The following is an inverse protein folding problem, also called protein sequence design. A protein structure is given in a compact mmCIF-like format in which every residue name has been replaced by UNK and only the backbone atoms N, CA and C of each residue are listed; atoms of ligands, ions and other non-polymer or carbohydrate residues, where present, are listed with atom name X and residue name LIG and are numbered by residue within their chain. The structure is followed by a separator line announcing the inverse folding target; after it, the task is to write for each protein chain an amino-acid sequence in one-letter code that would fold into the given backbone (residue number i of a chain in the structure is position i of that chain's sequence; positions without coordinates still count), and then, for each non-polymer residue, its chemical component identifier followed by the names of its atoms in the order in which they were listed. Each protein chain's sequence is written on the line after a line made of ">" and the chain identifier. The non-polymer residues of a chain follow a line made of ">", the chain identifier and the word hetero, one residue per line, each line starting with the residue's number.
data_IF_018555420687
#
_entry.id   IF_018555420687
#
_cell.length_a   1.000
_cell.length_b   1.000
_cell.length_c   1.000
_cell.angle_alpha   90.00
_cell.angle_beta   90.00
_cell.angle_gamma   90.00
#
_symmetry.space_group_name_H-M   'P 1'
#
loop_
_entity.id
_entity.type
_entity.pdbx_description
1 polymer ?
#
# COMPACT_ATOMS: atom_id res chain seq x y z
N UNK A 1 13.17 -8.18 -2.94
CA UNK A 1 11.86 -9.01 -2.28
C UNK A 1 11.81 -10.42 -2.32
N UNK A 2 11.87 -11.36 -1.41
CA UNK A 2 12.02 -12.64 -1.81
C UNK A 2 10.24 -13.04 -2.01
N UNK A 3 9.52 -14.09 -2.37
CA UNK A 3 8.08 -14.84 -3.16
C UNK A 3 8.36 -16.09 -2.42
N UNK A 4 7.49 -16.36 -1.60
CA UNK A 4 7.50 -17.48 -1.06
C UNK A 4 7.08 -18.70 -1.90
N UNK A 5 6.33 -19.07 -2.87
CA UNK A 5 6.46 -19.68 -3.90
C UNK A 5 7.72 -20.32 -5.09
N UNK A 6 7.87 -18.77 -5.47
CA UNK A 6 9.07 -19.21 -6.49
C UNK A 6 10.49 -18.98 -5.95
N UNK A 7 10.78 -18.64 -4.11
CA UNK A 7 11.62 -18.55 -3.96
C UNK A 7 12.80 -17.10 -4.68
N UNK A 8 12.26 -16.11 -5.05
CA UNK A 8 13.06 -15.57 -6.33
C UNK A 8 13.09 -14.44 -5.52
N UNK A 9 14.50 -13.27 -5.75
CA UNK A 9 14.10 -12.23 -5.44
C UNK A 9 14.03 -11.31 -6.25
N UNK A 10 12.70 -10.88 -6.35
CA UNK A 10 12.03 -9.54 -7.09
C UNK A 10 12.97 -8.33 -6.40
N UNK A 11 13.69 -8.37 -7.22
CA UNK A 11 14.88 -6.88 -7.44
C UNK A 11 14.34 -5.77 -8.25
N UNK A 12 13.55 -6.45 -8.87
CA UNK A 12 12.99 -5.60 -9.58
C UNK A 12 11.28 -4.97 -9.35
N UNK A 13 10.75 -4.01 -9.14
CA UNK A 13 9.69 -3.06 -8.58
C UNK A 13 8.73 -3.86 -9.83
N UNK A 14 8.71 -3.08 -10.92
CA UNK A 14 8.23 -3.85 -11.90
C UNK A 14 7.98 -5.01 -12.61
N UNK A 15 9.09 -6.26 -11.80
CA UNK A 15 8.41 -7.59 -12.70
C UNK A 15 7.27 -8.41 -11.23
N UNK A 16 6.63 -9.06 -11.98
CA UNK A 16 5.73 -10.23 -10.82
C UNK A 16 6.57 -11.34 -10.80
N UNK A 17 7.06 -11.71 -9.87
CA UNK A 17 7.65 -12.93 -9.86
C UNK A 17 7.23 -14.05 -10.73
N UNK A 18 8.01 -15.15 -11.11
CA UNK A 18 7.88 -16.31 -11.90
C UNK A 18 6.90 -16.73 -11.78
N UNK A 19 6.70 -16.69 -10.41
CA UNK A 19 4.74 -17.60 -10.21
C UNK A 19 3.77 -17.05 -10.23
N UNK A 20 3.67 -15.62 -11.17
CA UNK A 20 3.00 -14.90 -11.20
C UNK A 20 2.49 -13.63 -10.16
N UNK A 21 3.04 -14.55 -8.98
CA UNK A 21 2.29 -13.35 -7.51
C UNK A 21 2.90 -11.87 -7.60
N UNK A 22 2.46 -11.48 -6.99
CA UNK A 22 2.80 -9.79 -6.56
C UNK A 22 3.29 -9.83 -5.57
N UNK A 23 4.82 -9.81 -5.10
CA UNK A 23 5.38 -9.51 -3.78
C UNK A 23 4.91 -8.00 -3.29
N UNK A 24 3.95 -8.28 -1.93
CA UNK A 24 4.10 -7.16 -0.84
C UNK A 24 4.48 -6.91 -0.06
N UNK A 25 5.05 -5.99 0.53
CA UNK A 25 5.70 -5.88 1.93
C UNK A 25 5.20 -4.48 2.62
N UNK A 26 4.91 -4.53 3.84
CA UNK A 26 4.50 -3.27 5.08
C UNK A 26 5.21 -2.26 4.15
N UNK A 27 4.28 -1.06 4.08
CA UNK A 27 4.83 0.23 4.14
C UNK A 27 5.30 0.32 2.36
N UNK A 28 4.99 -0.79 1.44
CA UNK A 28 5.27 -1.12 0.08
C UNK A 28 4.36 0.36 -0.40
N UNK A 29 4.13 0.79 -1.16
CA UNK A 29 3.54 1.99 -2.54
C UNK A 29 2.86 1.22 -3.54
N UNK A 30 1.81 1.42 -3.48
CA UNK A 30 1.32 0.67 -5.25
C UNK A 30 0.62 1.81 -5.78
N UNK A 31 0.58 1.45 -6.85
CA UNK A 31 -0.85 2.12 -7.79
C UNK A 31 -1.78 0.63 -7.68
N UNK A 32 -2.82 1.37 -7.51
CA UNK A 32 -4.17 0.31 -7.28
C UNK A 32 -5.40 0.93 -8.29
N UNK A 33 -6.18 -0.17 -8.76
CA UNK A 33 -7.31 0.21 -9.45
C UNK A 33 -8.68 0.03 -8.56
N UNK A 34 -9.38 0.67 -7.76
CA UNK A 34 -9.96 0.63 -6.75
C UNK A 34 -11.60 0.74 -7.08
N UNK A 35 -11.77 0.52 -8.25
CA UNK A 35 -13.34 0.87 -9.03
C UNK A 35 -14.34 0.13 -8.17
N UNK A 36 -15.42 0.23 -7.69
CA UNK A 36 -16.56 0.59 -6.57
C UNK A 36 -16.35 0.46 -5.22
N UNK A 37 -14.81 0.79 -4.99
CA UNK A 37 -14.34 0.39 -3.60
C UNK A 37 -14.23 1.71 -2.81
N UNK A 38 -14.22 3.13 -4.15
CA UNK A 38 -14.50 4.36 -3.77
C UNK A 38 -15.66 4.89 -4.11
N UNK A 39 -15.88 6.15 -3.77
CA UNK A 39 -17.10 7.03 -4.40
C UNK A 39 -17.14 7.23 -5.71
N UNK A 40 -15.80 7.22 -6.47
CA UNK A 40 -15.40 7.04 -7.56
C UNK A 40 -15.32 6.01 -8.44
N UNK A 41 -16.45 5.48 -9.34
CA UNK A 41 -16.90 4.33 -9.85
C UNK A 41 -15.58 3.70 -11.22
N UNK A 42 -14.41 4.85 -11.13
CA UNK A 42 -12.94 4.58 -11.70
C UNK A 42 -11.73 5.02 -11.13
N UNK A 43 -11.62 5.19 -9.80
CA UNK A 43 -10.80 4.98 -9.10
C UNK A 43 -9.54 4.32 -9.61
N UNK A 44 -8.19 5.40 -9.75
CA UNK A 44 -7.40 4.74 -9.95
C UNK A 44 -5.46 5.47 -9.21
N UNK A 45 -5.49 5.01 -8.31
CA UNK A 45 -4.40 5.43 -7.57
C UNK A 45 -3.25 4.95 -6.32
N UNK A 46 -2.22 5.93 -5.77
CA UNK A 46 -1.18 5.59 -4.42
C UNK A 46 -2.38 4.77 -3.54
N UNK A 47 -1.93 3.33 -2.85
CA UNK A 47 -1.90 2.55 -2.10
C UNK A 47 -0.48 2.44 -1.41
N UNK A 48 -1.24 2.49 -0.13
CA UNK A 48 -0.15 2.00 0.96
C UNK A 48 -0.17 0.79 1.62
N UNK A 49 0.77 -0.70 1.26
CA UNK A 49 0.27 -1.63 2.18
C UNK A 49 0.48 -1.87 3.62
N UNK A 50 -0.58 -2.09 4.70
CA UNK A 50 -0.45 -1.93 6.35
C UNK A 50 -0.62 -3.27 6.65
N UNK A 51 -1.14 -4.16 6.06
CA UNK A 51 -0.82 -5.39 6.48
C UNK A 51 0.54 -6.15 6.47
N UNK A 52 0.29 -7.28 8.06
CA UNK A 52 1.83 -7.98 8.22
C UNK A 52 2.52 -8.26 7.08
N UNK A 53 3.72 -8.80 7.12
CA UNK A 53 4.64 -9.28 6.19
C UNK A 53 4.18 -10.88 6.00
N UNK A 54 3.65 -11.45 7.05
CA UNK A 54 3.71 -12.98 7.05
C UNK A 54 2.26 -13.25 6.21
N UNK A 55 1.24 -12.34 6.74
CA UNK A 55 -0.11 -12.48 6.18
C UNK A 55 0.35 -12.14 4.35
N UNK A 56 0.85 -11.11 3.96
CA UNK A 56 1.47 -10.50 2.89
C UNK A 56 1.73 -11.28 1.93
N UNK A 57 2.53 -12.40 2.56
CA UNK A 57 3.59 -13.71 1.71
C UNK A 57 2.77 -14.48 1.77
N UNK A 58 1.74 -14.68 2.52
CA UNK A 58 0.74 -16.16 2.34
C UNK A 58 -0.77 -15.75 1.69
N UNK A 59 -1.33 -14.74 2.24
CA UNK A 59 -2.79 -14.66 1.44
C UNK A 59 -2.48 -13.92 0.01
N UNK A 60 -3.96 -14.41 -0.70
CA UNK A 60 -4.27 -13.45 -2.13
C UNK A 60 -4.79 -11.68 -1.52
N UNK A 61 -4.83 -11.98 -0.63
CA UNK A 61 -5.47 -10.49 -0.09
C UNK A 61 -4.00 -9.32 0.58
N UNK A 62 -4.50 -8.42 0.08
CA UNK A 62 -3.42 -7.53 1.31
C UNK A 62 -4.68 -6.15 1.39
N UNK A 63 -4.59 -6.00 2.78
CA UNK A 63 -4.79 -4.89 3.42
C UNK A 63 -4.14 -3.43 3.18
N UNK A 64 -5.13 -2.62 3.00
CA UNK A 64 -4.58 -1.09 2.04
C UNK A 64 -5.15 -0.02 2.64
N UNK A 65 -4.23 1.49 2.60
CA UNK A 65 -4.70 2.73 2.48
C UNK A 65 -4.62 3.30 1.25
N UNK A 66 -5.80 3.82 0.90
CA UNK A 66 -5.48 4.56 -0.41
C UNK A 66 -5.58 6.14 -0.17
N UNK A 67 -4.75 6.58 -0.77
CA UNK A 67 -4.39 8.02 -0.91
C UNK A 67 -5.47 8.86 -0.95
N UNK A 68 -6.01 9.99 -0.10
CA UNK A 68 -6.98 10.91 -0.68
C UNK A 68 -6.95 12.50 -0.74
N UNK A 69 -7.38 13.39 -1.39
CA UNK A 69 -7.37 14.66 -0.90
C UNK A 69 -7.15 14.99 0.32
N UNK A 70 -6.56 15.74 1.12
CA UNK A 70 -6.21 15.76 2.47
C UNK A 70 -8.00 16.88 2.82
N UNK A 71 -7.92 16.44 3.74
CA UNK A 71 -9.66 17.30 4.53
C UNK A 71 -8.80 17.56 6.26
N UNK A 72 -9.55 18.11 6.72
CA UNK A 72 -9.87 19.06 8.18
C UNK A 72 -10.10 17.10 8.83
N UNK A 73 -10.24 16.16 8.69
CA UNK A 73 -10.61 14.82 9.51
C UNK A 73 -9.84 14.21 9.94
N UNK A 74 -9.66 14.29 11.63
CA UNK A 74 -8.33 13.87 12.54
C UNK A 74 -7.87 12.68 12.09
N UNK A 75 -8.51 11.58 11.37
CA UNK A 75 -8.16 10.33 10.80
C UNK A 75 -7.41 10.87 9.41
N UNK A 76 -7.05 11.83 8.97
CA UNK A 76 -6.20 11.96 8.00
C UNK A 76 -4.44 12.36 8.39
N UNK A 77 -3.69 11.96 7.62
CA UNK A 77 -2.70 12.01 7.94
C UNK A 77 -1.83 12.64 6.84
N UNK A 78 -1.18 14.01 7.04
CA UNK A 78 -0.77 14.80 5.90
C UNK A 78 0.60 14.42 5.44
N UNK A 79 0.87 14.61 4.22
CA UNK A 79 2.49 15.15 4.04
C UNK A 79 3.26 13.44 4.10
N UNK A 80 2.94 12.44 3.77
CA UNK A 80 3.61 11.21 4.34
C UNK A 80 4.65 10.98 3.27
N UNK A 81 6.32 10.68 3.49
CA UNK A 81 7.34 10.97 2.68
C UNK A 81 7.58 9.12 2.49
N UNK A 82 7.56 8.95 0.97
CA UNK A 82 7.54 7.81 0.10
C UNK A 82 8.77 8.26 -0.83
N UNK A 83 9.72 6.68 -0.94
CA UNK A 83 10.75 6.85 -1.48
C UNK A 83 10.96 6.14 -2.38
N UNK A 84 10.86 6.31 -3.66
CA UNK A 84 11.08 5.50 -4.96
C UNK A 84 12.39 5.54 -5.15
N UNK A 85 13.14 4.47 -6.47
CA UNK A 85 14.20 4.42 -7.10
C UNK A 85 14.82 5.70 -7.50
N UNK A 86 14.14 6.38 -7.52
CA UNK A 86 14.76 7.51 -8.61
C UNK A 86 13.99 8.99 -7.76
N UNK A 87 13.11 9.15 -7.18
CA UNK A 87 12.75 10.23 -6.42
C UNK A 87 12.08 9.96 -4.93
N UNK A 88 11.92 11.15 -4.19
CA UNK A 88 10.51 11.02 -3.23
C UNK A 88 9.65 11.72 -3.63
N UNK A 89 8.31 11.33 -3.16
CA UNK A 89 6.91 11.89 -3.00
C UNK A 89 6.37 11.83 -1.82
N UNK A 90 5.48 12.67 -2.46
CA UNK A 90 4.51 12.88 -1.07
C UNK A 90 3.14 12.41 -1.08
N UNK A 91 2.85 11.57 0.00
CA UNK A 91 1.26 11.46 -0.29
C UNK A 91 0.11 11.74 1.21
N UNK A 92 -0.89 11.94 0.94
CA UNK A 92 -1.95 12.45 2.05
C UNK A 92 -2.89 11.00 2.21
N UNK A 93 -3.41 10.81 3.29
CA UNK A 93 -4.08 9.47 3.39
C UNK A 93 -4.70 9.37 4.64
N UNK A 94 -6.09 9.21 4.15
CA UNK A 94 -7.11 8.56 5.40
C UNK A 94 -7.39 7.84 5.80
N UNK A 95 -7.10 7.48 7.13
CA UNK A 95 -7.03 6.03 7.94
C UNK A 95 -8.34 5.42 8.30
N UNK A 96 -9.24 6.48 7.65
CA UNK A 96 -10.66 5.62 8.16
C UNK A 96 -11.09 5.04 6.84
N UNK A 97 -10.53 4.80 5.65
CA UNK A 97 -10.25 4.41 4.59
C UNK A 97 -9.58 2.80 4.58
N UNK A 98 -9.25 1.68 5.22
CA UNK A 98 -8.66 0.56 5.50
C UNK A 98 -9.84 -0.49 4.44
N UNK A 99 -8.83 -0.72 3.16
CA UNK A 99 -9.87 -1.68 3.01
C UNK A 99 -8.98 -3.20 2.30
N UNK A 100 -9.54 -4.04 2.55
CA UNK A 100 -9.16 -5.30 2.15
C UNK A 100 -9.04 -5.97 0.20
N UNK A 101 -8.13 -5.52 -0.32
CA UNK A 101 -8.15 -5.67 -1.68
C UNK A 101 -7.36 -7.37 -2.13
N UNK A 102 -7.69 -7.18 -3.74
CA UNK A 102 -7.31 -8.68 -4.11
C UNK A 102 -5.76 -8.28 -4.34
N UNK A 103 -4.63 -8.66 -4.12
CA UNK A 103 -3.59 -8.31 -4.95
C UNK A 103 -3.35 -8.34 -6.31
N UNK A 104 -4.04 -9.13 -7.33
CA UNK A 104 -3.20 -10.11 -8.79
C UNK A 104 -4.57 -8.86 -9.68
N UNK A 105 -6.01 -8.93 -8.94
CA UNK A 105 -6.99 -7.88 -10.07
C UNK A 105 -6.63 -6.12 -9.37
N UNK A 106 -6.13 -5.74 -8.51
CA UNK A 106 -5.65 -4.39 -7.84
C UNK A 106 -4.85 -3.78 -7.79
N UNK A 107 -3.63 -4.68 -7.87
CA UNK A 107 -2.18 -3.61 -7.67
C UNK A 107 -1.44 -3.95 -8.78
N UNK A 108 -1.29 -2.40 -9.57
CA UNK A 108 -0.99 -2.30 -10.20
C UNK A 108 1.00 -2.20 -10.84
N UNK A 109 1.61 -1.15 -10.38
CA UNK A 109 2.77 -1.03 -10.37
C UNK A 109 2.80 -0.60 -8.73
N UNK A 110 4.29 -0.96 -8.69
CA UNK A 110 4.40 -0.62 -6.86
C UNK A 110 5.46 0.99 -7.74
N UNK A 111 5.26 1.83 -6.70
CA UNK A 111 5.68 3.31 -6.81
C UNK A 111 7.13 3.70 -5.99
N UNK A 112 6.99 2.92 -4.82
CA UNK A 112 7.86 2.89 -3.81
C UNK A 112 7.75 2.36 -2.61
N UNK A 113 8.22 3.04 -1.46
CA UNK A 113 7.78 2.35 0.13
C UNK A 113 8.23 3.84 0.95
N UNK A 114 7.17 3.65 1.77
CA UNK A 114 7.47 4.56 3.23
C UNK A 114 8.55 4.45 3.84
N UNK A 115 8.80 5.49 4.57
CA UNK A 115 10.26 5.31 5.19
C UNK A 115 9.24 4.78 6.60
N UNK A 116 10.39 4.42 7.35
CA UNK A 116 10.05 3.99 8.68
C UNK A 116 9.07 4.82 9.72
N UNK A 117 9.78 5.88 9.66
CA UNK A 117 9.16 6.87 10.87
C UNK A 117 7.78 6.94 9.95
N UNK A 118 7.68 7.60 8.84
CA UNK A 118 6.16 7.94 8.54
C UNK A 118 5.23 6.36 8.52
N UNK A 119 5.78 5.10 8.15
CA UNK A 119 4.93 4.40 8.19
C UNK A 119 4.63 4.40 9.99
N UNK A 120 5.51 4.72 11.23
CA UNK A 120 5.41 4.47 12.46
C UNK A 120 4.33 5.65 12.81
N UNK A 121 3.97 6.55 11.93
CA UNK A 121 2.91 7.77 12.30
C UNK A 121 1.52 7.72 11.94
N UNK A 122 1.51 6.70 10.86
CA UNK A 122 0.85 5.84 10.02
C UNK A 122 -0.39 4.61 11.19
N UNK A 123 0.73 4.33 11.66
CA UNK A 123 0.65 3.27 12.49
C UNK A 123 -0.32 3.56 14.47
N UNK A 124 0.64 5.10 14.26
CA UNK A 124 -0.20 5.64 15.91
C UNK A 124 -1.07 5.95 15.34
N UNK A 125 -1.73 6.66 14.33
CA UNK A 125 -2.99 6.89 13.82
C UNK A 125 -4.39 5.70 13.44
N UNK A 126 -3.54 4.85 12.91
CA UNK A 126 -4.37 3.33 12.78
C UNK A 126 -4.95 2.86 14.36
N UNK A 127 -4.04 3.38 15.49
CA UNK A 127 -4.55 2.67 16.65
C UNK A 127 -5.49 3.49 17.60
N UNK A 128 -5.42 4.92 17.07
CA UNK A 128 -6.77 5.46 17.38
C UNK A 128 -8.01 5.16 16.62
N UNK A 129 -8.06 4.44 15.80
CA UNK A 129 -9.28 3.97 15.36
C UNK A 129 -9.97 3.02 15.79
N UNK A 130 -9.23 1.97 16.87
CA UNK A 130 -9.48 0.93 17.66
C UNK A 130 -9.93 1.50 19.25
N UNK A 131 -9.63 2.74 19.74
CA UNK A 131 -9.92 2.95 21.04
C UNK A 131 -10.98 4.49 20.82
#
# INVERSE_FOLDING_TARGET
>A
MTCSSCKQIVTNVKKRCSCGRIPAKRADVFLAKLNHLMHDEEWVGPVVVIQNNTGNLHSPTVQIIASSTPDSHPLFVKELTGYSAESQFKLSMDVSKIMTIDKQARLLEPLGKLSKHMMSQLEDKLKELIY
#
